data_IF_923756031963
#
_entry.id   IF_923756031963
#
_cell.length_a   1.000
_cell.length_b   1.000
_cell.length_c   1.000
_cell.angle_alpha   90.00
_cell.angle_beta   90.00
_cell.angle_gamma   90.00
#
_symmetry.space_group_name_H-M   'P 1'
#
loop_
_entity.id
_entity.type
_entity.pdbx_description
1 polymer ?
#
# COMPACT_ATOMS: atom_id res chain seq x y z
N UNK A 1 18.86 12.00 -3.62
CA UNK A 1 18.13 11.20 -4.15
C UNK A 1 18.87 11.03 -5.23
N UNK A 2 19.10 9.46 -5.08
CA UNK A 2 19.96 9.51 -6.91
C UNK A 2 18.71 9.53 -7.87
N UNK A 3 19.53 10.00 -9.35
CA UNK A 3 18.49 9.90 -10.20
C UNK A 3 17.82 8.75 -10.50
N UNK A 4 18.62 7.18 -10.30
CA UNK A 4 17.95 6.00 -10.35
C UNK A 4 16.58 5.78 -9.56
N UNK A 5 17.09 6.56 -8.01
CA UNK A 5 15.89 6.13 -6.81
C UNK A 5 14.59 7.00 -7.60
N UNK A 6 14.84 8.58 -8.28
CA UNK A 6 13.64 9.65 -8.54
C UNK A 6 12.91 8.72 -9.62
N UNK A 7 13.80 8.02 -10.62
CA UNK A 7 13.08 7.29 -11.78
C UNK A 7 12.34 6.08 -11.51
N UNK A 8 12.67 5.09 -10.43
CA UNK A 8 12.03 4.43 -9.88
C UNK A 8 11.00 5.06 -9.27
N UNK A 9 10.82 6.08 -8.21
CA UNK A 9 9.28 6.12 -7.77
C UNK A 9 8.83 6.78 -9.26
N UNK A 10 9.09 7.52 -9.94
CA UNK A 10 8.13 8.21 -11.06
C UNK A 10 7.28 6.77 -11.58
N UNK A 11 8.50 6.22 -11.93
CA UNK A 11 7.77 4.76 -12.77
C UNK A 11 6.66 4.08 -11.58
N UNK A 12 6.79 3.28 -10.31
CA UNK A 12 5.70 3.43 -9.57
C UNK A 12 4.92 3.92 -9.15
N UNK A 13 4.89 5.28 -8.96
CA UNK A 13 3.95 6.58 -9.09
C UNK A 13 2.59 6.52 -10.68
N UNK A 14 3.21 6.34 -11.49
CA UNK A 14 2.14 6.05 -13.17
C UNK A 14 1.47 4.60 -12.76
N UNK A 15 2.70 3.54 -12.77
CA UNK A 15 1.90 2.67 -12.40
C UNK A 15 0.78 2.17 -11.35
N UNK A 16 1.18 2.85 -10.58
CA UNK A 16 0.05 2.72 -9.57
C UNK A 16 -1.58 3.32 -9.91
N UNK A 17 -1.07 4.27 -10.70
CA UNK A 17 -2.37 5.70 -11.54
C UNK A 17 -2.71 4.54 -12.50
N UNK A 18 -2.42 3.37 -13.22
CA UNK A 18 -2.38 2.78 -14.27
C UNK A 18 -3.18 1.91 -13.66
N UNK A 19 -2.61 1.03 -12.51
CA UNK A 19 -3.20 0.22 -12.11
C UNK A 19 -4.48 0.86 -11.35
N UNK A 20 -5.09 1.62 -10.50
CA UNK A 20 -6.32 2.42 -10.28
C UNK A 20 -7.37 2.30 -10.88
N UNK A 21 -6.46 2.52 -12.40
CA UNK A 21 -7.86 3.15 -13.44
C UNK A 21 -8.34 1.59 -14.03
N UNK A 22 -7.34 0.60 -13.96
CA UNK A 22 -7.45 -0.80 -14.84
C UNK A 22 -8.98 -1.76 -13.85
N UNK A 23 -7.95 -1.40 -11.86
CA UNK A 23 -9.02 -1.29 -11.10
C UNK A 23 -10.28 -0.69 -10.99
N UNK A 24 -10.80 0.24 -11.65
CA UNK A 24 -11.84 0.67 -11.60
C UNK A 24 -12.75 0.56 -12.61
N UNK A 25 -12.01 -0.07 -13.81
CA UNK A 25 -13.14 -0.66 -14.92
C UNK A 25 -13.19 -1.46 -14.51
N UNK A 26 -12.57 -2.34 -13.67
CA UNK A 26 -12.85 -4.14 -13.68
C UNK A 26 -13.61 -4.32 -12.37
N UNK A 27 -13.61 -3.41 -11.72
CA UNK A 27 -15.02 -3.68 -10.10
C UNK A 27 -16.11 -2.70 -10.65
N UNK A 28 -16.05 -1.91 -11.95
CA UNK A 28 -17.13 -1.58 -12.65
C UNK A 28 -18.09 -2.47 -13.39
N UNK A 29 -17.01 -3.95 -14.10
CA UNK A 29 -17.90 -5.33 -14.39
C UNK A 29 -17.64 -6.30 -13.49
N UNK A 30 -17.24 -6.18 -12.60
CA UNK A 30 -16.91 -7.50 -11.66
C UNK A 30 -17.16 -7.42 -10.22
N UNK A 31 -17.69 -7.88 -9.68
CA UNK A 31 -17.57 -7.62 -7.96
C UNK A 31 -16.34 -8.48 -7.45
N UNK A 32 -16.27 -7.46 -6.42
CA UNK A 32 -15.05 -8.67 -5.57
C UNK A 32 -14.88 -9.31 -5.24
N UNK A 33 -13.81 -10.43 -5.13
CA UNK A 33 -14.26 -11.86 -4.97
C UNK A 33 -13.44 -12.22 -3.59
N UNK A 34 -14.00 -10.99 -2.38
CA UNK A 34 -13.76 -10.79 -1.24
C UNK A 34 -14.66 -10.41 -0.24
N UNK A 35 -14.82 -10.54 0.83
CA UNK A 35 -15.99 -9.87 1.43
C UNK A 35 -17.55 -10.63 1.44
N UNK A 36 -18.36 -9.56 1.23
CA UNK A 36 -19.81 -9.46 1.10
C UNK A 36 -20.05 -10.21 -0.31
N UNK A 37 -19.55 -9.67 -1.12
CA UNK A 37 -19.26 -10.47 -2.83
C UNK A 37 -18.62 -11.96 -3.19
N UNK A 38 -17.54 -12.46 -1.72
CA UNK A 38 -16.97 -13.74 -1.85
C UNK A 38 -18.17 -15.01 -2.44
N UNK A 39 -18.01 -15.16 -3.46
CA UNK A 39 -18.79 -16.71 -4.30
C UNK A 39 -18.37 -17.83 -3.30
N UNK A 40 -18.90 -18.79 -2.93
CA UNK A 40 -18.61 -20.28 -2.03
C UNK A 40 -17.97 -21.30 -3.00
N UNK A 41 -18.06 -20.80 -4.19
CA UNK A 41 -16.81 -21.50 -5.29
C UNK A 41 -15.58 -22.14 -4.71
N UNK A 42 -14.81 -23.41 -5.77
CA UNK A 42 -14.06 -24.00 -5.03
C UNK A 42 -12.73 -23.12 -5.16
N UNK A 43 -12.83 -22.20 -4.88
CA UNK A 43 -11.12 -21.27 -4.55
C UNK A 43 -10.46 -21.93 -2.91
N UNK A 44 -9.00 -21.67 -3.40
CA UNK A 44 -8.41 -21.97 -1.96
C UNK A 44 -8.30 -20.17 -1.18
N UNK A 45 -9.03 -20.97 -0.13
CA UNK A 45 -9.46 -20.20 1.25
C UNK A 45 -8.29 -20.22 2.10
N UNK A 46 -7.89 -18.72 2.35
CA UNK A 46 -6.89 -18.90 3.61
C UNK A 46 -8.11 -18.10 4.50
N UNK A 47 -7.39 -17.79 5.82
CA UNK A 47 -7.98 -16.88 6.80
C UNK A 47 -8.07 -15.84 7.05
N UNK A 48 -8.91 -15.01 6.97
CA UNK A 48 -9.34 -13.93 6.16
C UNK A 48 -8.63 -12.80 7.26
N UNK A 49 -7.95 -13.10 7.99
CA UNK A 49 -7.18 -12.38 9.21
C UNK A 49 -5.82 -12.50 8.56
N UNK A 50 -5.69 -13.83 8.67
CA UNK A 50 -3.99 -13.83 7.73
C UNK A 50 -4.04 -13.02 6.71
N UNK A 51 -4.62 -13.05 5.97
CA UNK A 51 -4.64 -13.03 4.51
C UNK A 51 -4.51 -10.84 4.74
N UNK A 52 -5.29 -10.17 5.46
CA UNK A 52 -5.62 -8.60 5.71
C UNK A 52 -4.09 -8.35 6.60
N UNK A 53 -3.72 -9.40 7.49
CA UNK A 53 -2.31 -9.20 8.42
C UNK A 53 -1.38 -8.81 7.79
N UNK A 54 -1.41 -10.31 6.42
CA UNK A 54 -0.13 -9.92 5.14
C UNK A 54 -0.42 -9.53 4.56
N UNK A 55 -1.19 -9.16 4.12
CA UNK A 55 -1.55 -7.78 2.80
C UNK A 55 -1.33 -6.44 3.31
N UNK A 56 -1.59 -6.05 4.42
CA UNK A 56 -1.09 -4.65 4.92
C UNK A 56 -0.23 -4.24 5.55
N UNK A 57 0.48 -5.33 6.03
CA UNK A 57 1.79 -5.07 6.40
C UNK A 57 2.77 -4.64 5.91
N UNK A 58 3.24 -4.65 4.63
CA UNK A 58 4.29 -4.30 3.60
C UNK A 58 3.85 -2.26 4.36
N UNK A 59 2.36 -1.90 3.75
CA UNK A 59 2.41 -0.69 4.31
C UNK A 59 3.18 0.10 5.34
N UNK A 60 2.85 -0.54 6.40
CA UNK A 60 3.15 -0.42 7.89
C UNK A 60 5.03 -0.92 7.86
N UNK A 61 5.48 -1.52 7.52
CA UNK A 61 7.08 -2.27 8.02
C UNK A 61 8.15 -1.56 7.00
N UNK A 62 7.74 -1.19 5.15
CA UNK A 62 8.69 -0.64 4.39
C UNK A 62 8.88 1.29 4.85
N UNK A 63 7.88 1.88 5.69
CA UNK A 63 8.92 3.07 6.17
C UNK A 63 9.01 2.91 6.99
N UNK A 64 8.60 2.40 8.08
CA UNK A 64 9.63 2.31 9.49
C UNK A 64 11.19 1.40 8.93
N UNK A 65 10.92 1.01 7.95
CA UNK A 65 12.48 0.41 7.63
C UNK A 65 13.08 1.04 6.95
N UNK A 66 12.47 1.94 6.24
CA UNK A 66 13.23 3.16 5.51
C UNK A 66 13.90 4.50 6.56
N UNK A 67 12.83 4.90 7.81
CA UNK A 67 13.29 5.47 8.46
C UNK A 67 14.27 5.63 9.57
N UNK A 68 14.22 3.87 10.06
CA UNK A 68 15.47 3.04 10.89
C UNK A 68 16.87 3.20 9.99
N UNK A 69 16.57 2.99 8.66
CA UNK A 69 18.36 2.83 7.34
C UNK A 69 18.46 4.23 7.06
N UNK A 70 17.95 5.14 7.32
CA UNK A 70 18.02 6.51 6.40
C UNK A 70 18.34 7.91 7.01
N UNK A 71 19.18 8.51 6.82
CA UNK A 71 18.96 10.10 7.71
C UNK A 71 18.34 11.08 6.50
N UNK A 72 17.11 10.59 6.51
CA UNK A 72 16.15 11.33 5.39
C UNK A 72 15.92 12.88 6.10
N UNK A 73 16.97 13.83 4.93
CA UNK A 73 17.02 14.76 5.29
C UNK A 73 15.08 15.88 5.23
N UNK A 74 14.32 15.15 4.27
CA UNK A 74 13.11 15.69 4.24
C UNK A 74 12.19 15.59 5.31
N UNK A 75 12.78 14.56 6.65
CA UNK A 75 12.05 14.68 7.59
C UNK A 75 12.24 15.54 8.78
N UNK A 76 13.43 16.21 8.47
CA UNK A 76 13.40 17.10 9.25
C UNK A 76 12.70 18.05 9.04
N UNK A 77 11.63 18.38 8.19
CA UNK A 77 10.63 19.18 8.18
C UNK A 77 9.38 18.49 9.07
N UNK A 78 8.57 19.56 9.76
CA UNK A 78 7.52 18.95 10.56
C UNK A 78 6.40 18.56 9.45
N UNK A 79 5.97 19.09 8.30
CA UNK A 79 4.38 18.60 7.81
C UNK A 79 5.01 17.07 7.20
N UNK A 80 6.45 16.57 6.78
CA UNK A 80 6.60 15.32 6.04
C UNK A 80 6.61 14.67 7.56
N UNK A 81 7.05 14.63 8.72
CA UNK A 81 6.61 14.17 9.89
C UNK A 81 5.57 13.95 10.07
N UNK A 82 4.51 15.00 9.97
CA UNK A 82 2.80 14.68 10.20
C UNK A 82 2.48 14.00 9.33
N UNK A 83 2.52 14.05 7.89
CA UNK A 83 2.31 13.02 6.89
C UNK A 83 2.73 11.72 7.42
N UNK A 84 3.96 11.43 7.48
CA UNK A 84 4.12 9.98 7.74
C UNK A 84 3.68 9.38 9.27
N UNK A 85 3.29 10.05 10.04
CA UNK A 85 2.49 9.64 11.08
C UNK A 85 1.36 9.10 11.18
N UNK A 86 0.27 10.19 10.38
CA UNK A 86 -1.27 9.64 9.71
C UNK A 86 -0.66 8.95 9.21
N UNK A 87 0.11 7.97 8.32
CA UNK A 87 0.00 7.00 7.64
C UNK A 87 0.46 6.06 8.37
N UNK A 88 1.56 6.31 9.26
CA UNK A 88 1.66 4.62 10.16
C UNK A 88 0.56 4.70 10.78
N UNK A 89 -0.17 5.46 11.59
CA UNK A 89 -1.28 5.27 12.33
C UNK A 89 -2.29 4.47 12.08
N UNK A 90 -3.01 4.83 10.44
CA UNK A 90 -3.70 4.14 9.98
C UNK A 90 -3.63 2.72 8.89
N UNK A 91 -1.87 2.39 9.42
CA UNK A 91 -1.37 0.94 8.50
C UNK A 91 -1.48 0.43 10.33
N UNK A 92 -0.98 0.90 11.34
CA UNK A 92 -1.30 0.18 12.22
C UNK A 92 -2.56 0.16 12.36
N UNK A 93 -3.30 0.21 12.48
CA UNK A 93 -5.23 0.53 12.67
C UNK A 93 -5.85 -0.57 11.77
N UNK A 94 -5.62 0.05 10.68
CA UNK A 94 -5.84 -1.20 9.71
C UNK A 94 -6.36 -2.39 10.14
#
# INVERSE_FOLDING_TARGET
MEPVERFQLDALAYLQCALGLVGSVVLRRMDSVYGRYASPGPAFRVSARAAWALQELPSLAVPLWVCAGTAAERLRRAPNRILLAMFLVHYAQR
#
